data_IF_546732362621
#
_entry.id   IF_546732362621
#
_cell.length_a   1.000
_cell.length_b   1.000
_cell.length_c   1.000
_cell.angle_alpha   90.00
_cell.angle_beta   90.00
_cell.angle_gamma   90.00
#
_symmetry.space_group_name_H-M   'P 1'
#
loop_
_entity.id
_entity.type
_entity.pdbx_description
1 polymer ?
#
# COMPACT_ATOMS: atom_id res chain seq x y z
N UNK A 1 -15.65 -17.21 -17.18
CA UNK A 1 -13.63 -16.59 -18.12
C UNK A 1 -13.73 -15.30 -18.15
N UNK A 2 -14.93 -14.68 -17.68
CA UNK A 2 -15.07 -13.16 -18.18
C UNK A 2 -14.37 -12.50 -16.67
N UNK A 3 -14.19 -12.59 -15.69
CA UNK A 3 -13.18 -11.99 -14.40
C UNK A 3 -11.79 -12.26 -15.01
N UNK A 4 -11.56 -13.43 -15.37
CA UNK A 4 -10.55 -14.00 -15.52
C UNK A 4 -10.00 -12.96 -16.61
N UNK A 5 -10.46 -12.57 -18.02
CA UNK A 5 -10.18 -11.89 -19.03
C UNK A 5 -10.21 -10.37 -18.23
N UNK A 6 -10.97 -9.97 -17.38
CA UNK A 6 -11.12 -8.62 -17.16
C UNK A 6 -9.46 -8.56 -16.09
N UNK A 7 -9.13 -9.11 -15.55
CA UNK A 7 -8.76 -9.09 -14.56
C UNK A 7 -6.82 -8.88 -15.53
N UNK A 8 -6.95 -10.25 -16.51
CA UNK A 8 -5.87 -10.40 -17.23
C UNK A 8 -5.20 -8.46 -18.14
N UNK A 9 -7.01 -8.10 -18.85
CA UNK A 9 -6.72 -6.77 -19.69
C UNK A 9 -6.06 -5.25 -18.18
N UNK A 10 -6.92 -5.72 -17.22
CA UNK A 10 -7.03 -4.40 -16.27
C UNK A 10 -5.65 -4.29 -15.50
N UNK A 11 -4.81 -5.36 -15.56
CA UNK A 11 -3.66 -5.80 -15.02
C UNK A 11 -1.83 -5.73 -16.24
N UNK A 12 -2.72 -5.64 -17.25
CA UNK A 12 -1.69 -5.62 -18.47
C UNK A 12 -1.12 -4.40 -18.74
N UNK A 13 -0.26 -4.16 -19.58
CA UNK A 13 0.98 -3.14 -20.14
C UNK A 13 -0.26 -2.20 -21.30
N UNK A 14 -1.03 -3.27 -21.77
CA UNK A 14 -1.86 -2.10 -22.73
C UNK A 14 -2.75 -0.82 -21.98
N UNK A 15 -3.49 -1.44 -20.63
CA UNK A 15 -4.08 -0.80 -19.58
C UNK A 15 -3.42 0.06 -19.05
N UNK A 16 -2.00 0.23 -19.25
CA UNK A 16 -1.60 1.12 -18.63
C UNK A 16 -1.16 2.42 -19.80
N UNK A 17 -1.03 2.06 -21.20
CA UNK A 17 -1.02 2.48 -22.45
C UNK A 17 -2.12 3.24 -22.47
N UNK A 18 -3.12 2.67 -22.43
CA UNK A 18 -4.89 3.46 -22.44
C UNK A 18 -4.81 4.48 -21.23
N UNK A 19 -4.40 4.46 -20.13
CA UNK A 19 -4.20 5.05 -19.32
C UNK A 19 -3.43 6.50 -19.52
N UNK A 20 -2.04 6.16 -19.99
CA UNK A 20 -1.36 7.43 -20.71
C UNK A 20 -1.71 8.03 -21.65
N UNK A 21 -2.98 7.29 -22.76
CA UNK A 21 -3.11 7.63 -23.76
C UNK A 21 -4.57 9.02 -23.32
N UNK A 22 -5.16 8.65 -22.65
CA UNK A 22 -6.35 9.39 -21.77
C UNK A 22 -5.95 10.38 -20.78
N UNK A 23 -5.58 10.03 -20.03
CA UNK A 23 -4.78 10.98 -18.81
C UNK A 23 -3.49 11.40 -18.42
N UNK A 24 -2.65 10.48 -19.33
CA UNK A 24 -0.95 11.08 -19.00
C UNK A 24 -0.19 10.33 -18.26
N UNK A 25 1.07 10.13 -18.66
CA UNK A 25 2.10 9.26 -17.75
C UNK A 25 1.98 9.39 -16.70
N UNK A 26 1.70 10.39 -16.25
CA UNK A 26 1.87 10.37 -14.46
C UNK A 26 0.82 10.41 -14.32
N UNK A 27 -0.59 9.70 -14.64
CA UNK A 27 -1.65 9.07 -13.69
C UNK A 27 -1.36 7.50 -14.29
N UNK A 28 -0.74 7.30 -14.72
CA UNK A 28 -1.03 5.60 -14.51
C UNK A 28 -0.72 5.11 -14.00
N UNK A 29 -1.45 3.85 -13.49
CA UNK A 29 -1.02 3.14 -11.94
C UNK A 29 0.31 2.50 -11.96
N UNK A 30 1.11 2.47 -11.02
CA UNK A 30 2.35 2.55 -10.77
C UNK A 30 2.64 1.40 -9.61
N UNK A 31 3.72 0.83 -9.81
CA UNK A 31 4.08 -0.06 -8.82
C UNK A 31 4.06 -2.09 -9.36
N UNK A 32 3.08 -1.83 -10.17
CA UNK A 32 3.14 -3.10 -10.59
C UNK A 32 3.71 -3.79 -11.18
N UNK A 33 4.37 -3.33 -12.30
CA UNK A 33 5.42 -3.75 -13.19
C UNK A 33 6.77 -3.11 -13.47
N UNK A 34 7.90 -3.77 -13.88
CA UNK A 34 9.30 -3.44 -13.66
C UNK A 34 9.10 -2.66 -15.07
N UNK A 35 8.76 -2.96 -16.52
CA UNK A 35 8.73 -2.42 -17.56
C UNK A 35 8.18 -0.60 -17.61
N UNK A 36 7.68 -0.64 -16.38
CA UNK A 36 6.93 0.31 -16.43
C UNK A 36 8.06 1.70 -15.65
N UNK A 37 8.96 1.69 -14.85
CA UNK A 37 9.69 1.82 -14.45
C UNK A 37 10.94 2.04 -15.17
N UNK A 38 11.13 1.43 -16.42
CA UNK A 38 12.20 1.27 -17.49
C UNK A 38 11.76 2.02 -18.74
N UNK A 39 10.63 1.84 -18.76
CA UNK A 39 9.45 3.11 -20.03
C UNK A 39 10.36 4.55 -20.20
N UNK A 40 11.03 4.66 -21.29
CA UNK A 40 11.22 6.44 -21.39
C UNK A 40 10.08 7.41 -20.88
N UNK A 41 8.82 7.48 -21.37
CA UNK A 41 7.88 8.26 -20.53
C UNK A 41 7.36 8.21 -19.15
N UNK A 42 8.20 7.08 -18.87
CA UNK A 42 7.43 7.40 -16.98
C UNK A 42 8.86 7.54 -16.47
N UNK A 43 10.21 6.99 -16.35
CA UNK A 43 11.52 7.06 -15.40
C UNK A 43 11.82 8.37 -15.24
N UNK A 44 11.51 9.38 -15.85
CA UNK A 44 11.70 11.02 -15.84
C UNK A 44 10.77 11.31 -14.87
N UNK A 45 9.46 10.41 -14.57
CA UNK A 45 8.24 11.54 -13.84
C UNK A 45 9.22 11.83 -12.35
N UNK A 46 9.19 12.80 -12.03
CA UNK A 46 9.97 13.16 -10.77
C UNK A 46 10.00 12.62 -9.71
N UNK A 47 8.34 11.41 -9.37
CA UNK A 47 8.23 10.89 -8.30
C UNK A 47 8.82 9.34 -8.46
N UNK A 48 8.80 8.67 -9.57
CA UNK A 48 8.74 7.52 -10.15
C UNK A 48 9.91 6.64 -9.93
N UNK A 49 11.27 7.47 -9.53
CA UNK A 49 12.08 6.52 -8.79
C UNK A 49 12.39 6.36 -7.40
N UNK A 50 11.77 7.75 -6.50
CA UNK A 50 11.65 7.61 -4.93
C UNK A 50 10.43 6.33 -5.09
N UNK A 51 9.33 6.28 -5.63
CA UNK A 51 8.28 5.25 -5.41
C UNK A 51 8.43 4.28 -5.58
N UNK A 52 9.64 3.77 -6.71
CA UNK A 52 9.98 2.24 -6.83
C UNK A 52 11.18 1.85 -5.46
N UNK A 53 12.10 3.37 -5.40
CA UNK A 53 12.82 2.55 -4.23
C UNK A 53 12.13 2.67 -2.89
N UNK A 54 10.92 3.31 -2.68
CA UNK A 54 9.73 2.70 -1.75
C UNK A 54 9.47 1.41 -1.48
N UNK A 55 8.58 1.15 -2.48
CA UNK A 55 8.32 -0.36 -2.94
C UNK A 55 9.54 -1.54 -2.47
N UNK A 56 10.90 -0.78 -2.79
CA UNK A 56 11.88 -2.58 -3.17
C UNK A 56 12.37 -1.91 -1.61
N UNK A 57 12.51 -0.60 -0.79
CA UNK A 57 12.84 -0.94 0.39
C UNK A 57 12.22 -1.30 1.55
N UNK A 58 11.07 -1.67 1.25
CA UNK A 58 9.78 -2.18 2.05
C UNK A 58 9.96 -3.75 2.39
N UNK A 59 10.07 -4.14 3.75
CA UNK A 59 10.70 -5.50 4.00
C UNK A 59 9.24 -6.08 5.61
N UNK A 60 8.52 -6.59 4.78
CA UNK A 60 7.13 -7.47 5.32
C UNK A 60 8.06 -8.19 6.33
N UNK A 61 9.12 -9.18 5.80
CA UNK A 61 9.49 -9.80 6.63
C UNK A 61 10.34 -9.90 7.90
N UNK A 62 11.28 -8.47 7.77
CA UNK A 62 11.98 -7.83 8.74
C UNK A 62 10.79 -6.77 9.39
N UNK A 63 9.57 -6.33 9.80
CA UNK A 63 8.95 -5.33 9.89
C UNK A 63 9.26 -4.14 11.06
N UNK A 64 10.32 -4.63 11.57
CA UNK A 64 10.15 -3.97 12.90
C UNK A 64 11.69 -4.43 13.78
N UNK A 65 12.21 -3.66 14.52
CA UNK A 65 13.44 -4.04 15.15
C UNK A 65 13.98 -4.76 16.03
N UNK A 66 13.14 -5.26 16.50
CA UNK A 66 12.91 -6.39 17.21
C UNK A 66 12.23 -7.58 16.01
N UNK A 67 12.73 -8.86 16.77
CA UNK A 67 12.05 -10.02 16.20
C UNK A 67 10.39 -9.87 16.51
N UNK A 68 9.79 -10.22 15.36
CA UNK A 68 7.58 -10.42 15.67
C UNK A 68 7.53 -11.20 14.88
N UNK A 69 6.54 -12.28 15.04
CA UNK A 69 6.25 -13.76 15.25
C UNK A 69 4.94 -13.81 13.57
N UNK A 70 5.20 -12.17 12.47
CA UNK A 70 4.14 -12.00 12.02
C UNK A 70 5.17 -11.36 10.72
N UNK A 71 3.82 -11.42 9.71
CA UNK A 71 4.58 -10.66 8.08
C UNK A 71 3.80 -9.31 7.74
N UNK A 72 4.26 -8.14 7.41
CA UNK A 72 3.33 -6.92 7.34
C UNK A 72 4.53 -5.85 7.77
N UNK A 73 4.22 -4.92 7.08
CA UNK A 73 4.63 -3.93 7.48
C UNK A 73 3.67 -3.01 8.34
N UNK A 74 2.58 -2.54 7.68
CA UNK A 74 1.53 -1.27 8.39
C UNK A 74 0.40 -2.47 8.62
N UNK A 75 0.43 -3.53 8.26
CA UNK A 75 -0.83 -4.72 8.71
C UNK A 75 -0.07 -6.10 9.23
N UNK A 76 -0.77 -6.92 10.39
CA UNK A 76 -0.49 -7.89 10.18
C UNK A 76 -0.83 -9.00 9.20
N UNK A 77 -0.44 -10.22 8.57
CA UNK A 77 -0.89 -10.96 8.04
C UNK A 77 -0.93 -11.90 8.92
N UNK A 78 -2.49 -11.76 9.66
CA UNK A 78 -3.33 -12.66 10.29
C UNK A 78 -4.66 -12.31 10.45
N UNK A 79 -5.91 -13.35 10.43
CA UNK A 79 -6.99 -13.35 9.72
C UNK A 79 -7.78 -12.36 10.80
N UNK A 80 -7.29 -12.22 11.63
CA UNK A 80 -8.05 -11.44 13.12
C UNK A 80 -7.81 -9.71 12.95
N UNK A 81 -6.91 -9.57 11.89
CA UNK A 81 -5.92 -8.28 11.99
C UNK A 81 -7.20 -7.38 11.36
N UNK A 82 -8.23 -7.72 10.91
CA UNK A 82 -9.47 -6.75 10.69
C UNK A 82 -10.05 -6.40 11.10
N UNK A 83 -10.41 -7.10 12.06
CA UNK A 83 -11.60 -6.27 13.78
C UNK A 83 -11.09 -5.70 14.20
N UNK A 84 -9.19 -6.25 14.71
CA UNK A 84 -8.28 -6.23 15.72
C UNK A 84 -8.18 -4.26 15.76
N UNK A 85 -7.32 -3.96 14.07
CA UNK A 85 -6.92 -2.65 13.56
C UNK A 85 -8.19 -1.78 13.40
N UNK A 86 -9.05 -2.31 13.24
CA UNK A 86 -10.62 -1.70 13.44
C UNK A 86 -10.68 -1.03 14.86
N UNK A 87 -10.96 -2.02 16.17
CA UNK A 87 -10.96 -1.58 17.12
C UNK A 87 -10.12 -0.60 17.68
N UNK A 88 -8.83 -0.75 17.29
CA UNK A 88 -7.20 -0.02 17.71
C UNK A 88 -7.62 1.62 16.96
N UNK A 89 -7.90 1.22 15.62
CA UNK A 89 -8.04 3.02 14.92
C UNK A 89 -9.15 3.64 15.71
N UNK A 90 -10.28 3.11 15.90
CA UNK A 90 -11.62 3.95 16.40
C UNK A 90 -10.82 4.10 18.03
N UNK A 91 -9.82 3.68 18.58
CA UNK A 91 -9.63 4.46 19.35
C UNK A 91 -8.30 5.31 19.59
N UNK A 92 -7.25 4.72 18.43
CA UNK A 92 -6.61 6.58 18.16
C UNK A 92 -7.13 7.39 17.59
N UNK A 93 -8.10 7.27 16.91
CA UNK A 93 -9.09 8.15 16.37
C UNK A 93 -10.25 9.08 17.52
N UNK A 94 -10.47 8.57 18.60
CA UNK A 94 -10.85 9.02 19.51
C UNK A 94 -10.06 10.06 20.33
N UNK A 95 -8.95 9.20 20.59
CA UNK A 95 -7.65 10.28 21.35
C UNK A 95 -7.19 11.16 20.74
N UNK A 96 -7.09 11.55 18.63
CA UNK A 96 -6.27 12.21 18.24
C UNK A 96 -7.68 13.63 18.13
N UNK A 97 -9.26 13.03 18.35
CA UNK A 97 -10.07 14.43 18.75
C UNK A 97 -10.45 14.50 19.72
N UNK A 98 -9.56 14.02 20.84
CA UNK A 98 -9.11 14.79 22.24
C UNK A 98 -10.91 14.80 23.11
N UNK A 99 -11.23 12.89 22.69
CA UNK A 99 -11.86 12.34 23.46
C UNK A 99 -11.57 11.63 24.33
N UNK A 100 -10.50 11.23 24.56
CA UNK A 100 -9.66 10.63 26.12
C UNK A 100 -8.59 10.81 25.75
N UNK A 101 -7.34 10.65 26.30
CA UNK A 101 -6.33 10.34 26.88
C UNK A 101 -5.22 9.91 26.26
N UNK A 102 -4.12 9.65 25.44
CA UNK A 102 -3.19 8.70 25.21
C UNK A 102 -3.52 7.21 26.00
N UNK A 103 -2.93 7.56 26.85
CA UNK A 103 -2.90 6.59 28.03
C UNK A 103 -4.27 5.86 28.12
N UNK A 104 -5.27 6.40 27.96
CA UNK A 104 -6.50 5.58 28.39
C UNK A 104 -7.24 4.86 26.84
N UNK A 105 -6.60 5.27 25.92
CA UNK A 105 -6.38 4.89 24.44
C UNK A 105 -5.95 3.56 24.65
N UNK A 106 -3.99 3.65 25.00
CA UNK A 106 -3.49 2.71 25.25
C UNK A 106 -4.02 1.19 26.01
N UNK A 107 -4.36 1.33 27.21
CA UNK A 107 -5.27 0.86 27.81
C UNK A 107 -6.85 -0.03 27.44
N UNK A 108 -7.53 0.54 26.68
CA UNK A 108 -8.11 0.04 25.99
C UNK A 108 -7.96 -1.30 24.86
N UNK A 109 -6.78 -0.82 24.18
CA UNK A 109 -6.45 -2.09 23.28
C UNK A 109 -5.56 -2.73 23.76
N UNK A 110 -5.28 -3.38 24.74
CA UNK A 110 -5.31 -4.46 25.64
C UNK A 110 -6.28 -5.55 25.54
#
# INVERSE_FOLDING_TARGET
>A
AEAKQFIEWATSKAYIELVAENEGWANVPPGARTSLYENPNYKDIPFAQMTLQSILSADPTSPTVDPVPYVGVQFAAIPEFAGMATQIGQEFSAALAGQQSVDEAQKKKK
#
